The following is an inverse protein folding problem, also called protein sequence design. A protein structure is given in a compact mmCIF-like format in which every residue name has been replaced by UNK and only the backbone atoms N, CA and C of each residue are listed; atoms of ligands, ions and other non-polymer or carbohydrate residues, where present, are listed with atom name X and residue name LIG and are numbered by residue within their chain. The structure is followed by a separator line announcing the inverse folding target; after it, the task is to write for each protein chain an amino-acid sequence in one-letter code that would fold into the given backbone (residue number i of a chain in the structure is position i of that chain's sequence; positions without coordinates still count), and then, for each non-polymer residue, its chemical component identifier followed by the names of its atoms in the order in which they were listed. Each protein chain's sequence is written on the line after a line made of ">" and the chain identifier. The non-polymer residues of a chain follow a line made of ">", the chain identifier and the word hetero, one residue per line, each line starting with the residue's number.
data_IF_865234210054
#
_entry.id   IF_865234210054
#
_cell.length_a   1.000
_cell.length_b   1.000
_cell.length_c   1.000
_cell.angle_alpha   90.00
_cell.angle_beta   90.00
_cell.angle_gamma   90.00
#
_symmetry.space_group_name_H-M   'P 1'
#
loop_
_entity.id
_entity.type
_entity.pdbx_description
1 polymer ?
#
# COMPACT_ATOMS: atom_id res chain seq x y z
N UNK A 1 -48.04 -59.31 -5.94
CA UNK A 1 -47.12 -58.41 -5.51
C UNK A 1 -46.11 -58.09 -5.40
N UNK A 2 -44.96 -58.77 -6.40
CA UNK A 2 -44.10 -58.39 -6.53
C UNK A 2 -43.13 -57.81 -7.49
N UNK A 3 -41.81 -56.86 -6.76
CA UNK A 3 -40.86 -56.45 -7.54
C UNK A 3 -40.93 -55.16 -9.03
N UNK A 4 -40.68 -54.25 -8.82
CA UNK A 4 -40.10 -53.24 -9.77
C UNK A 4 -39.47 -52.11 -9.31
N UNK A 5 -38.03 -52.75 -8.20
CA UNK A 5 -36.88 -51.70 -7.98
C UNK A 5 -36.31 -52.25 -9.27
N UNK A 6 -36.36 -51.58 -10.36
CA UNK A 6 -35.17 -51.40 -11.52
C UNK A 6 -34.09 -51.05 -11.05
N UNK A 7 -32.92 -52.48 -10.54
CA UNK A 7 -31.57 -52.19 -10.11
C UNK A 7 -31.26 -51.11 -11.59
N UNK A 8 -30.33 -50.04 -10.84
CA UNK A 8 -29.90 -49.31 -11.66
C UNK A 8 -28.57 -50.00 -11.88
N UNK A 9 -28.86 -50.32 -13.60
CA UNK A 9 -27.24 -51.63 -13.96
C UNK A 9 -26.74 -50.25 -14.69
N UNK A 10 -25.31 -50.19 -13.29
CA UNK A 10 -24.10 -50.28 -13.41
C UNK A 10 -23.58 -50.76 -14.69
N UNK A 11 -22.97 -50.27 -15.74
CA UNK A 11 -22.92 -50.55 -16.64
C UNK A 11 -21.85 -51.89 -15.87
N UNK A 12 -20.66 -52.93 -16.59
CA UNK A 12 -19.48 -53.31 -16.12
C UNK A 12 -18.39 -52.54 -16.27
N UNK A 13 -17.51 -52.17 -15.05
CA UNK A 13 -16.27 -52.12 -15.35
C UNK A 13 -15.51 -52.56 -16.72
N UNK A 14 -14.69 -51.40 -17.63
CA UNK A 14 -14.04 -51.81 -18.28
C UNK A 14 -12.69 -52.58 -17.95
N UNK A 15 -12.19 -53.57 -19.27
CA UNK A 15 -11.17 -54.79 -19.05
C UNK A 15 -9.76 -53.40 -18.40
N UNK A 16 -9.72 -52.17 -19.14
CA UNK A 16 -9.06 -50.97 -19.09
C UNK A 16 -8.71 -50.95 -17.47
N UNK A 17 -9.99 -50.83 -16.80
CA UNK A 17 -9.69 -50.55 -15.52
C UNK A 17 -8.95 -52.27 -14.32
N UNK A 18 -9.46 -53.01 -14.99
CA UNK A 18 -8.36 -54.23 -14.37
C UNK A 18 -6.88 -54.27 -14.88
N UNK A 19 -6.71 -53.73 -15.63
CA UNK A 19 -5.36 -53.63 -16.27
C UNK A 19 -4.82 -52.31 -15.54
N UNK A 20 -5.58 -51.08 -15.31
CA UNK A 20 -5.08 -50.41 -14.46
C UNK A 20 -4.76 -50.50 -13.15
N UNK A 21 -5.44 -51.24 -12.52
CA UNK A 21 -5.37 -51.73 -10.94
C UNK A 21 -4.13 -52.87 -11.22
N UNK A 22 -4.12 -53.81 -12.04
CA UNK A 22 -2.35 -54.27 -12.54
C UNK A 22 -1.51 -53.52 -12.32
N UNK A 23 -1.24 -52.22 -13.33
CA UNK A 23 -0.49 -51.29 -13.43
C UNK A 23 0.26 -50.81 -11.58
N UNK A 24 -1.08 -50.31 -11.90
CA UNK A 24 -0.67 -49.77 -10.21
C UNK A 24 -0.08 -51.08 -9.01
N UNK A 25 -0.60 -51.66 -9.16
CA UNK A 25 0.20 -52.85 -8.23
C UNK A 25 1.40 -53.39 -8.35
N UNK A 26 1.51 -53.27 -9.70
CA UNK A 26 3.15 -53.30 -10.07
C UNK A 26 4.12 -52.48 -9.78
N UNK A 27 3.56 -51.49 -9.14
CA UNK A 27 4.19 -50.00 -9.18
C UNK A 27 4.93 -49.57 -11.00
N UNK A 28 4.06 -49.61 -12.30
CA UNK A 28 4.55 -49.34 -13.56
C UNK A 28 3.58 -48.27 -13.60
N UNK A 29 3.74 -46.96 -13.17
CA UNK A 29 3.32 -45.86 -13.13
C UNK A 29 3.38 -45.18 -14.34
N UNK A 30 4.16 -45.60 -15.46
CA UNK A 30 4.56 -44.96 -16.83
C UNK A 30 3.30 -46.02 -17.25
N UNK A 31 3.55 -46.63 -17.47
CA UNK A 31 2.16 -47.82 -18.04
C UNK A 31 0.90 -47.40 -17.49
N UNK A 32 0.35 -47.35 -16.34
CA UNK A 32 -0.67 -46.95 -15.27
C UNK A 32 -0.82 -45.38 -16.22
N UNK A 33 -0.11 -44.74 -16.22
CA UNK A 33 -0.57 -43.11 -16.66
C UNK A 33 -0.48 -43.36 -18.38
N UNK A 34 -0.20 -44.24 -18.88
CA UNK A 34 -0.37 -44.23 -20.56
C UNK A 34 -1.70 -44.41 -20.58
N UNK A 35 -1.95 -45.63 -19.98
CA UNK A 35 -3.53 -46.43 -20.04
C UNK A 35 -4.54 -45.48 -19.49
N UNK A 36 -4.45 -44.48 -18.86
CA UNK A 36 -5.41 -43.47 -18.24
C UNK A 36 -5.43 -42.43 -19.35
N UNK A 37 -4.75 -42.39 -19.81
CA UNK A 37 -4.47 -41.32 -21.06
C UNK A 37 -5.72 -41.85 -22.35
N UNK A 38 -5.54 -43.31 -22.42
CA UNK A 38 -6.09 -43.84 -23.61
C UNK A 38 -7.29 -43.99 -23.34
N UNK A 39 -7.93 -43.77 -22.09
CA UNK A 39 -9.58 -44.64 -21.74
C UNK A 39 -10.15 -43.68 -22.10
N UNK A 40 -11.16 -43.86 -23.12
CA UNK A 40 -12.48 -43.28 -23.66
C UNK A 40 -13.62 -43.46 -23.00
N UNK A 41 -14.24 -44.53 -22.22
CA UNK A 41 -15.46 -44.89 -21.44
C UNK A 41 -15.45 -44.06 -20.19
N UNK A 42 -16.50 -42.76 -19.80
CA UNK A 42 -16.81 -41.98 -19.06
C UNK A 42 -17.17 -43.04 -17.98
N UNK A 43 -18.16 -43.90 -17.88
CA UNK A 43 -18.53 -45.19 -16.77
C UNK A 43 -17.05 -45.32 -16.05
N UNK A 44 -16.46 -45.60 -16.65
CA UNK A 44 -15.07 -46.21 -15.94
C UNK A 44 -14.50 -44.74 -14.94
N UNK A 45 -14.64 -43.44 -14.71
CA UNK A 45 -14.36 -41.98 -14.55
C UNK A 45 -14.10 -42.03 -13.00
N UNK A 46 -14.95 -42.88 -12.52
CA UNK A 46 -15.46 -43.08 -10.68
C UNK A 46 -13.82 -43.60 -10.13
N UNK A 47 -14.06 -45.03 -10.82
CA UNK A 47 -12.95 -46.09 -10.91
C UNK A 47 -11.71 -45.41 -10.64
N UNK A 48 -11.17 -44.81 -12.01
CA UNK A 48 -10.43 -44.57 -12.45
C UNK A 48 -9.48 -43.58 -11.21
N UNK A 49 -10.38 -42.45 -10.71
CA UNK A 49 -10.35 -41.46 -9.91
C UNK A 49 -10.13 -42.05 -8.03
N UNK A 50 -10.98 -43.12 -8.00
CA UNK A 50 -10.55 -43.28 -7.00
C UNK A 50 -8.99 -44.85 -6.86
N UNK A 51 -8.62 -45.32 -7.81
CA UNK A 51 -7.61 -45.61 -7.99
C UNK A 51 -6.37 -44.92 -7.77
N UNK A 52 -6.84 -44.01 -8.68
CA UNK A 52 -5.24 -43.14 -8.80
C UNK A 52 -5.19 -41.86 -7.71
N UNK A 53 -6.62 -41.06 -7.36
CA UNK A 53 -6.26 -40.11 -5.71
C UNK A 53 -6.05 -41.11 -4.53
N UNK A 54 -6.34 -42.65 -4.57
CA UNK A 54 -5.77 -43.12 -3.37
C UNK A 54 -4.30 -43.21 -3.05
N UNK A 55 -3.44 -43.17 -4.51
CA UNK A 55 -2.52 -42.85 -4.64
C UNK A 55 -1.61 -41.81 -4.68
N UNK A 56 -0.34 -41.25 -4.20
CA UNK A 56 0.27 -40.27 -4.16
C UNK A 56 1.46 -40.25 -5.32
N UNK A 57 0.54 -40.66 -6.94
CA UNK A 57 1.32 -40.24 -7.82
C UNK A 57 1.37 -39.70 -9.12
N UNK A 58 2.01 -38.47 -8.90
CA UNK A 58 1.76 -37.33 -10.05
C UNK A 58 1.92 -37.63 -11.24
N UNK A 59 2.15 -38.89 -11.71
CA UNK A 59 2.47 -39.12 -12.90
C UNK A 59 1.38 -39.68 -13.47
N UNK A 60 0.48 -40.53 -13.04
CA UNK A 60 -1.17 -40.67 -12.87
C UNK A 60 -2.27 -40.15 -12.80
N UNK A 61 -1.98 -38.57 -12.08
CA UNK A 61 -2.59 -37.51 -12.16
C UNK A 61 -2.16 -36.63 -13.15
N UNK A 62 -1.56 -36.57 -14.38
CA UNK A 62 -1.05 -36.16 -15.04
C UNK A 62 -1.89 -36.58 -16.10
N UNK A 63 -1.61 -37.75 -16.62
CA UNK A 63 -2.68 -39.18 -17.14
C UNK A 63 -3.99 -38.37 -17.35
N UNK A 64 -4.65 -38.36 -16.41
CA UNK A 64 -5.58 -38.39 -15.57
C UNK A 64 -6.53 -36.85 -16.29
N UNK A 65 -5.49 -35.81 -15.73
CA UNK A 65 -5.46 -34.29 -16.42
C UNK A 65 -5.46 -34.02 -17.88
N UNK A 66 -4.79 -35.47 -18.46
CA UNK A 66 -4.51 -34.93 -20.17
C UNK A 66 -5.98 -35.52 -20.79
N UNK A 67 -6.49 -36.75 -20.37
CA UNK A 67 -7.29 -36.90 -20.98
C UNK A 67 -8.76 -36.60 -20.88
N UNK A 68 -9.56 -35.92 -22.31
CA UNK A 68 -10.06 -35.53 -22.16
C UNK A 68 -11.99 -35.82 -21.74
N UNK A 69 -11.96 -37.33 -21.80
CA UNK A 69 -12.70 -37.67 -21.16
C UNK A 69 -13.04 -37.07 -20.07
N UNK A 70 -11.95 -38.14 -19.02
CA UNK A 70 -11.86 -38.50 -17.70
C UNK A 70 -11.81 -36.53 -17.42
N UNK A 71 -10.88 -35.72 -17.69
CA UNK A 71 -11.07 -34.24 -16.90
C UNK A 71 -12.25 -33.57 -17.31
N UNK A 72 -13.34 -33.89 -17.87
CA UNK A 72 -14.31 -33.01 -18.02
C UNK A 72 -15.39 -33.68 -16.97
N UNK A 73 -15.18 -35.12 -16.88
CA UNK A 73 -15.54 -35.64 -15.51
C UNK A 73 -15.29 -35.06 -14.28
N UNK A 74 -14.22 -34.51 -13.89
CA UNK A 74 -13.74 -34.08 -12.54
C UNK A 74 -14.71 -32.94 -11.94
N UNK A 75 -14.77 -33.46 -10.73
CA UNK A 75 -15.29 -32.62 -9.77
C UNK A 75 -14.56 -31.59 -9.53
N UNK A 76 -14.96 -29.84 -8.51
CA UNK A 76 -14.25 -29.06 -8.54
C UNK A 76 -13.84 -29.85 -7.17
N UNK A 77 -14.24 -30.62 -6.72
CA UNK A 77 -13.99 -31.10 -4.96
C UNK A 77 -12.78 -31.76 -5.41
N UNK A 78 -12.46 -32.78 -6.03
CA UNK A 78 -11.54 -33.80 -6.57
C UNK A 78 -10.24 -32.66 -6.83
N UNK A 79 -10.38 -31.96 -8.18
CA UNK A 79 -9.31 -30.76 -8.72
C UNK A 79 -8.89 -30.23 -7.44
N UNK A 80 -9.45 -29.74 -6.90
CA UNK A 80 -9.06 -28.63 -5.14
C UNK A 80 -8.13 -30.13 -4.52
N UNK A 81 -9.12 -31.11 -4.50
CA UNK A 81 -7.77 -31.93 -3.39
C UNK A 81 -6.42 -32.47 -3.63
N UNK A 82 -6.56 -32.48 -5.35
CA UNK A 82 -5.49 -32.94 -5.82
C UNK A 82 -4.30 -31.55 -5.57
N UNK A 83 -5.11 -30.52 -6.41
CA UNK A 83 -4.14 -29.31 -5.90
C UNK A 83 -3.84 -29.19 -4.68
N UNK A 84 -4.45 -28.91 -3.64
CA UNK A 84 -4.34 -29.36 -2.01
C UNK A 84 -2.86 -30.23 -1.58
N UNK A 85 -2.96 -31.41 -2.43
CA UNK A 85 -1.76 -32.45 -2.65
C UNK A 85 -1.01 -31.91 -3.00
N UNK A 86 -0.79 -31.12 -4.24
CA UNK A 86 0.32 -30.98 -5.14
C UNK A 86 1.42 -30.01 -3.75
N UNK A 87 0.46 -28.73 -3.51
CA UNK A 87 1.00 -27.98 -2.49
C UNK A 87 1.63 -28.81 -1.73
N UNK A 88 1.42 -29.60 -0.89
CA UNK A 88 1.57 -29.97 0.42
C UNK A 88 2.98 -30.76 0.07
N UNK A 89 3.12 -31.29 -1.26
CA UNK A 89 4.22 -32.59 -1.86
C UNK A 89 5.82 -31.21 -2.23
N UNK A 90 5.20 -30.16 -2.89
CA UNK A 90 6.23 -29.44 -3.62
C UNK A 90 6.27 -28.58 -2.22
N UNK A 91 6.25 -28.59 -1.06
CA UNK A 91 6.57 -27.81 0.01
C UNK A 91 7.64 -28.66 0.01
N UNK A 92 7.79 -29.64 0.04
CA UNK A 92 8.57 -30.84 0.62
C UNK A 92 9.48 -30.70 -0.30
N UNK A 93 9.14 -30.89 -1.76
CA UNK A 93 9.96 -30.98 -2.77
C UNK A 93 10.17 -30.33 -4.07
N UNK A 94 10.03 -29.24 -3.85
CA UNK A 94 10.30 -28.10 -4.81
C UNK A 94 10.84 -28.07 -6.68
N UNK A 95 11.70 -28.81 -6.52
CA UNK A 95 12.02 -29.03 -8.25
C UNK A 95 11.46 -30.61 -8.90
N UNK A 96 10.30 -30.95 -7.78
CA UNK A 96 9.38 -32.03 -8.49
C UNK A 96 8.91 -31.81 -9.76
N UNK A 97 9.59 -32.25 -11.26
CA UNK A 97 8.99 -31.65 -12.11
C UNK A 97 7.26 -31.78 -12.17
N UNK A 98 7.38 -33.31 -12.22
CA UNK A 98 5.77 -33.45 -12.49
C UNK A 98 4.40 -33.37 -11.64
N UNK A 99 5.17 -32.98 -10.86
CA UNK A 99 4.17 -31.68 -9.73
C UNK A 99 4.13 -30.63 -10.10
N UNK A 100 5.31 -29.66 -10.44
CA UNK A 100 4.99 -28.36 -11.39
C UNK A 100 4.23 -28.60 -12.27
N UNK A 101 4.49 -29.60 -13.34
CA UNK A 101 2.97 -29.52 -14.60
C UNK A 101 1.86 -30.27 -13.80
N UNK A 102 1.49 -30.41 -13.07
CA UNK A 102 0.22 -30.18 -12.60
C UNK A 102 -0.86 -29.20 -12.32
N UNK A 103 -0.02 -28.71 -11.95
CA UNK A 103 -0.44 -26.77 -11.72
C UNK A 103 -0.55 -26.39 -13.14
N UNK A 104 0.04 -26.58 -13.95
CA UNK A 104 0.62 -26.04 -15.31
C UNK A 104 -0.60 -26.64 -16.58
N UNK A 105 -0.79 -28.03 -16.21
CA UNK A 105 -2.20 -28.87 -17.10
C UNK A 105 -3.30 -28.11 -16.58
N UNK A 106 -3.26 -27.93 -15.66
CA UNK A 106 -4.73 -27.04 -15.16
C UNK A 106 -5.23 -25.74 -15.56
N UNK A 107 -3.95 -25.05 -15.76
CA UNK A 107 -3.92 -23.66 -15.59
C UNK A 107 -4.24 -23.92 -17.22
N UNK A 108 -3.93 -24.13 -18.03
CA UNK A 108 -3.85 -24.57 -19.53
C UNK A 108 -5.42 -25.04 -19.61
N UNK A 109 -5.97 -25.41 -19.19
CA UNK A 109 -7.33 -26.26 -19.92
C UNK A 109 -8.42 -25.16 -19.07
N UNK A 110 -9.09 -24.32 -19.87
CA UNK A 110 -10.02 -23.46 -19.60
C UNK A 110 -11.15 -24.01 -18.49
N UNK A 111 -11.61 -25.35 -19.01
CA UNK A 111 -12.62 -26.02 -18.13
C UNK A 111 -12.11 -25.68 -16.88
N UNK A 112 -11.48 -26.83 -16.62
CA UNK A 112 -10.96 -27.48 -15.09
C UNK A 112 -10.30 -26.04 -14.09
N UNK A 113 -9.86 -25.14 -14.94
CA UNK A 113 -9.62 -23.54 -14.30
C UNK A 113 -11.15 -23.11 -13.77
N UNK A 114 -12.03 -22.93 -14.56
CA UNK A 114 -13.51 -22.37 -14.50
C UNK A 114 -13.76 -23.15 -12.89
N UNK A 115 -13.77 -24.51 -12.95
CA UNK A 115 -14.21 -25.49 -11.53
C UNK A 115 -13.58 -24.74 -10.93
N UNK A 116 -12.24 -24.43 -10.57
CA UNK A 116 -12.18 -24.49 -9.53
C UNK A 116 -11.53 -22.89 -8.74
N UNK A 117 -11.48 -21.77 -9.74
CA UNK A 117 -11.65 -20.83 -10.34
C UNK A 117 -10.07 -20.51 -10.23
N UNK A 118 -9.89 -19.73 -11.24
CA UNK A 118 -8.29 -18.75 -11.38
C UNK A 118 -7.36 -18.40 -9.90
N UNK A 119 -8.25 -17.79 -9.21
CA UNK A 119 -7.81 -17.44 -7.78
C UNK A 119 -6.97 -18.62 -6.85
N UNK A 120 -7.88 -19.74 -7.28
CA UNK A 120 -7.09 -20.86 -6.44
C UNK A 120 -5.67 -21.30 -7.13
N UNK A 121 -5.62 -21.43 -7.98
CA UNK A 121 -3.99 -21.48 -8.88
C UNK A 121 -2.66 -20.23 -7.83
N UNK A 122 -3.42 -19.83 -7.77
CA UNK A 122 -2.53 -18.25 -6.74
C UNK A 122 -1.37 -18.64 -5.96
N UNK A 123 -1.59 -19.18 -4.84
CA UNK A 123 -1.09 -20.11 -3.47
C UNK A 123 -0.12 -20.75 -4.37
N UNK A 124 -0.50 -21.68 -5.28
CA UNK A 124 1.26 -22.33 -5.96
C UNK A 124 1.53 -21.90 -6.67
N UNK A 125 1.70 -20.60 -7.00
CA UNK A 125 2.42 -19.78 -8.37
C UNK A 125 4.09 -19.28 -7.54
N UNK A 126 3.97 -19.24 -6.51
CA UNK A 126 5.07 -18.81 -5.52
C UNK A 126 6.00 -20.16 -5.23
N UNK A 127 5.60 -21.42 -5.50
CA UNK A 127 6.36 -22.43 -5.18
C UNK A 127 6.54 -22.90 -6.79
N UNK A 128 6.27 -22.87 -7.40
CA UNK A 128 5.76 -23.34 -9.15
C UNK A 128 6.58 -22.64 -9.87
N UNK A 129 7.47 -22.23 -10.13
CA UNK A 129 8.27 -21.52 -11.63
C UNK A 129 7.78 -22.21 -13.02
N UNK A 130 7.29 -23.18 -12.84
CA UNK A 130 6.73 -23.20 -14.37
C UNK A 130 5.02 -22.82 -14.26
N UNK A 131 4.45 -22.70 -13.59
CA UNK A 131 2.81 -22.31 -13.71
C UNK A 131 3.05 -20.83 -13.19
N UNK A 132 3.94 -20.42 -12.53
CA UNK A 132 3.98 -18.55 -12.75
C UNK A 132 4.39 -18.06 -13.60
N UNK A 133 5.71 -18.93 -14.57
CA UNK A 133 6.01 -18.36 -16.11
C UNK A 133 4.75 -18.80 -17.01
N UNK A 134 4.10 -19.58 -17.09
CA UNK A 134 3.00 -19.25 -17.93
C UNK A 134 2.06 -18.38 -17.21
N UNK A 135 1.48 -18.36 -16.15
CA UNK A 135 0.75 -17.41 -16.03
C UNK A 135 1.21 -15.76 -16.64
N UNK A 136 2.12 -15.48 -16.10
CA UNK A 136 3.02 -14.13 -16.28
C UNK A 136 2.48 -14.10 -17.71
N UNK A 137 2.65 -14.82 -19.06
CA UNK A 137 2.23 -14.76 -20.30
C UNK A 137 1.10 -14.83 -20.58
N UNK A 138 0.17 -15.43 -20.04
CA UNK A 138 -1.45 -15.87 -20.62
C UNK A 138 -2.25 -14.56 -19.96
N UNK A 139 -2.70 -13.54 -21.05
CA UNK A 139 -3.67 -12.81 -20.75
C UNK A 139 -4.95 -12.87 -20.35
N UNK A 140 -5.26 -14.21 -20.67
CA UNK A 140 -7.14 -14.52 -20.00
C UNK A 140 -6.88 -15.02 -18.68
N UNK A 141 -5.52 -15.63 -18.28
CA UNK A 141 -5.48 -15.93 -16.61
C UNK A 141 -4.83 -14.50 -16.15
N UNK A 142 -4.27 -13.92 -16.59
CA UNK A 142 -4.02 -12.54 -15.66
C UNK A 142 -5.36 -11.61 -15.83
N UNK A 143 -6.02 -11.71 -16.52
CA UNK A 143 -7.65 -11.05 -16.06
C UNK A 143 -8.24 -11.31 -15.03
N UNK A 144 -7.95 -12.58 -14.50
CA UNK A 144 -8.54 -12.77 -13.41
C UNK A 144 -7.98 -12.70 -12.11
N UNK A 145 -6.81 -11.90 -12.21
CA UNK A 145 -6.03 -11.89 -10.70
C UNK A 145 -5.70 -10.44 -10.61
N UNK A 146 -6.43 -10.20 -9.12
CA UNK A 146 -5.91 -8.73 -8.50
C UNK A 146 -4.79 -8.32 -9.01
N UNK A 147 -4.75 -6.57 -8.33
CA UNK A 147 -3.73 -5.48 -8.84
C UNK A 147 -1.83 -6.58 -7.93
N UNK A 148 -2.66 -6.50 -7.03
CA UNK A 148 -1.51 -7.23 -5.69
C UNK A 148 -0.89 -8.67 -6.05
N UNK A 149 -2.30 -9.98 -6.48
CA UNK A 149 -1.58 -10.84 -6.66
C UNK A 149 -0.40 -10.62 -8.01
N UNK A 150 -0.61 -9.59 -9.52
CA UNK A 150 0.46 -9.35 -10.28
C UNK A 150 1.62 -8.97 -9.89
N UNK A 151 1.47 -7.47 -8.80
CA UNK A 151 2.44 -7.74 -8.15
C UNK A 151 3.28 -8.33 -7.70
N UNK A 152 2.83 -9.34 -6.94
CA UNK A 152 3.56 -10.64 -6.06
C UNK A 152 4.00 -11.62 -7.02
N UNK A 153 3.80 -11.97 -8.50
CA UNK A 153 4.01 -12.54 -9.05
C UNK A 153 4.93 -12.03 -9.97
N UNK A 154 5.25 -10.68 -10.33
CA UNK A 154 6.26 -9.96 -10.82
C UNK A 154 7.57 -9.60 -9.80
N UNK A 155 7.53 -10.12 -8.28
CA UNK A 155 8.71 -10.16 -7.43
C UNK A 155 9.37 -12.06 -8.19
N UNK A 156 8.19 -12.29 -8.18
CA UNK A 156 8.44 -13.68 -8.21
C UNK A 156 8.96 -14.08 -9.81
N UNK A 157 8.90 -13.53 -10.73
CA UNK A 157 9.56 -13.55 -12.32
C UNK A 157 9.61 -12.16 -12.70
N UNK A 158 10.55 -11.64 -12.34
CA UNK A 158 11.26 -10.13 -12.97
C UNK A 158 11.69 -9.72 -14.19
N UNK A 159 11.95 -11.69 -14.98
CA UNK A 159 12.66 -11.18 -16.60
C UNK A 159 11.41 -11.43 -17.32
N UNK A 160 9.64 -11.59 -16.43
CA UNK A 160 8.48 -11.49 -17.11
C UNK A 160 8.03 -9.99 -17.20
N UNK A 161 8.27 -9.23 -16.75
CA UNK A 161 7.75 -7.66 -16.38
C UNK A 161 7.01 -7.67 -17.82
N UNK A 162 8.18 -7.20 -18.64
CA UNK A 162 7.94 -7.09 -20.50
C UNK A 162 6.76 -7.82 -20.80
N UNK A 163 6.30 -8.95 -20.44
CA UNK A 163 5.56 -10.16 -21.33
C UNK A 163 4.18 -9.30 -20.18
N UNK A 164 4.48 -8.88 -19.33
CA UNK A 164 2.87 -8.60 -18.33
C UNK A 164 2.53 -7.37 -18.99
N UNK A 165 3.54 -6.73 -18.90
CA UNK A 165 3.33 -5.10 -19.72
C UNK A 165 2.81 -5.19 -20.95
N UNK A 166 3.28 -5.74 -21.67
CA UNK A 166 2.83 -6.24 -23.22
C UNK A 166 1.05 -6.40 -23.34
N UNK A 167 1.47 -7.84 -22.65
CA UNK A 167 -0.56 -7.96 -22.15
C UNK A 167 -1.08 -6.74 -21.96
N UNK A 168 -1.00 -6.27 -20.82
CA UNK A 168 -1.59 -4.98 -20.63
C UNK A 168 -1.94 -4.37 -21.48
N UNK A 169 -0.72 -3.75 -22.43
CA UNK A 169 -0.47 -2.96 -23.43
C UNK A 169 -1.61 -3.37 -24.86
N UNK A 170 -1.98 -4.51 -24.55
CA UNK A 170 -2.59 -5.32 -26.07
C UNK A 170 -4.20 -5.11 -25.28
N UNK A 171 -4.32 -5.31 -24.09
CA UNK A 171 -5.91 -4.93 -23.42
C UNK A 171 -6.06 -3.75 -23.62
N UNK A 172 -5.55 -2.79 -23.07
CA UNK A 172 -5.84 -1.37 -23.60
C UNK A 172 -5.75 -0.79 -24.81
N UNK A 173 -5.13 -1.53 -25.63
CA UNK A 173 -5.53 -1.06 -27.19
C UNK A 173 -6.76 -1.21 -27.80
N UNK A 174 -7.02 -2.98 -27.15
CA UNK A 174 -8.26 -3.34 -28.00
C UNK A 174 -9.55 -2.85 -27.94
N UNK A 175 -10.06 -2.16 -28.99
CA UNK A 175 -11.43 -1.34 -29.34
C UNK A 175 -12.63 -1.77 -29.03
N UNK A 176 -12.83 -3.53 -28.79
CA UNK A 176 -13.93 -3.51 -28.81
C UNK A 176 -14.87 -3.38 -27.49
N UNK A 177 -16.16 -2.68 -27.34
CA UNK A 177 -16.79 -2.02 -26.87
C UNK A 177 -17.29 -3.39 -25.22
N UNK A 178 -17.09 -4.65 -25.97
CA UNK A 178 -17.68 -5.78 -24.90
C UNK A 178 -16.48 -6.19 -24.09
N UNK A 179 -15.24 -5.84 -24.60
CA UNK A 179 -13.86 -5.60 -23.28
C UNK A 179 -13.88 -4.32 -22.52
N UNK A 180 -15.00 -3.38 -22.37
CA UNK A 180 -14.67 -2.48 -21.34
C UNK A 180 -14.51 -2.49 -19.93
N UNK A 181 -14.73 -4.15 -19.51
CA UNK A 181 -14.35 -4.33 -18.17
C UNK A 181 -12.57 -4.48 -17.67
N UNK A 182 -12.81 -5.22 -18.82
CA UNK A 182 -11.00 -6.09 -18.77
C UNK A 182 -10.22 -4.29 -19.40
N UNK A 183 -10.50 -3.72 -19.86
CA UNK A 183 -10.00 -2.53 -20.12
C UNK A 183 -9.63 -1.79 -18.92
N UNK A 184 -11.07 -1.22 -18.12
CA UNK A 184 -10.57 -0.70 -16.76
C UNK A 184 -9.92 -1.28 -15.72
N UNK A 185 -9.94 -2.62 -16.01
CA UNK A 185 -9.12 -3.62 -14.97
C UNK A 185 -8.20 -3.55 -15.13
N UNK A 186 -7.61 -3.27 -16.74
CA UNK A 186 -5.92 -3.34 -16.99
C UNK A 186 -5.59 -1.94 -16.53
N UNK A 187 -5.99 -1.23 -16.89
CA UNK A 187 -6.16 0.72 -16.43
C UNK A 187 -5.75 0.31 -14.56
N UNK A 188 -6.45 -0.18 -13.85
CA UNK A 188 -6.28 -0.22 -12.68
C UNK A 188 -4.97 -1.22 -12.12
N UNK A 189 -4.89 -2.43 -12.96
CA UNK A 189 -3.79 -2.87 -12.29
C UNK A 189 -2.30 -2.01 -13.28
N UNK A 190 -2.49 -0.77 -13.71
CA UNK A 190 -1.25 -0.38 -14.20
C UNK A 190 -1.01 0.91 -13.18
N UNK A 191 -2.13 1.62 -12.98
CA UNK A 191 -2.15 2.48 -11.66
C UNK A 191 -1.27 1.65 -10.27
N UNK A 192 -1.83 0.32 -10.05
CA UNK A 192 -1.49 -0.25 -8.94
C UNK A 192 0.17 -0.67 -8.71
N UNK A 193 0.25 -1.06 -9.97
CA UNK A 193 1.89 -1.33 -10.27
C UNK A 193 2.57 -0.79 -10.55
N UNK A 194 2.28 0.84 -11.49
CA UNK A 194 3.52 1.75 -10.94
C UNK A 194 3.84 1.90 -9.68
N UNK A 195 2.90 2.19 -8.95
CA UNK A 195 2.81 3.05 -7.34
C UNK A 195 3.33 1.92 -6.84
N UNK A 196 3.38 0.70 -6.73
CA UNK A 196 3.85 -0.32 -5.94
C UNK A 196 5.15 -1.54 -6.23
N UNK A 197 5.42 -1.25 -7.59
CA UNK A 197 6.36 -2.28 -8.41
C UNK A 197 7.71 -0.88 -8.70
N UNK A 198 9.13 -0.88 -8.49
CA UNK A 198 10.38 -0.57 -8.63
C UNK A 198 11.02 -1.01 -9.96
N UNK A 199 10.47 -2.35 -10.20
CA UNK A 199 10.79 -3.11 -11.46
C UNK A 199 9.90 -2.42 -12.42
N UNK A 200 8.72 -2.35 -12.11
CA UNK A 200 7.56 -1.77 -13.42
C UNK A 200 8.12 -0.60 -14.00
N UNK A 201 8.44 0.39 -12.53
CA UNK A 201 8.95 1.98 -12.99
C UNK A 201 10.06 1.39 -13.77
N UNK A 202 10.71 1.38 -13.55
CA UNK A 202 12.59 0.67 -14.00
C UNK A 202 12.07 0.84 -15.64
N UNK A 203 11.38 -0.20 -15.58
CA UNK A 203 11.45 -0.91 -17.20
C UNK A 203 10.22 -0.14 -18.31
N UNK A 204 9.54 0.91 -17.32
CA UNK A 204 9.23 2.08 -18.12
C UNK A 204 9.63 2.73 -18.48
N UNK A 205 10.91 3.04 -17.43
CA UNK A 205 11.45 4.40 -17.34
C UNK A 205 12.49 4.12 -18.66
N UNK A 206 13.34 2.69 -19.06
CA UNK A 206 14.21 2.40 -19.65
C UNK A 206 13.79 2.86 -20.91
N UNK A 207 12.54 2.95 -21.70
CA UNK A 207 11.78 2.97 -22.58
C UNK A 207 10.36 2.95 -23.43
N UNK A 208 10.81 4.89 -23.05
CA UNK A 208 9.68 5.16 -23.05
C UNK A 208 8.74 5.28 -23.87
N UNK A 209 8.96 5.32 -24.97
CA UNK A 209 8.54 4.66 -26.51
C UNK A 209 7.59 3.63 -26.44
N UNK A 210 8.37 2.99 -26.34
CA UNK A 210 7.08 1.57 -26.15
C UNK A 210 6.19 1.89 -25.03
N UNK A 211 6.37 2.43 -24.11
CA UNK A 211 5.05 2.77 -23.30
C UNK A 211 4.77 3.64 -23.34
N UNK A 212 4.82 4.59 -24.19
CA UNK A 212 4.04 5.82 -24.10
C UNK A 212 2.36 5.72 -23.94
N UNK A 213 1.68 4.69 -23.97
CA UNK A 213 0.54 4.72 -24.11
C UNK A 213 0.40 4.81 -22.66
N UNK A 214 1.09 3.92 -21.91
CA UNK A 214 0.65 3.41 -20.34
C UNK A 214 1.25 5.24 -19.81
N UNK A 215 2.21 5.69 -20.13
CA UNK A 215 2.43 6.97 -19.77
C UNK A 215 1.18 8.05 -19.97
N UNK A 216 0.44 8.17 -21.27
CA UNK A 216 -0.46 8.83 -21.26
C UNK A 216 -2.09 8.10 -20.46
N UNK A 217 -2.00 7.11 -20.06
CA UNK A 217 -2.86 6.51 -19.03
C UNK A 217 -2.99 6.96 -18.04
N UNK A 218 -1.80 6.93 -17.52
CA UNK A 218 -1.84 7.24 -16.11
C UNK A 218 -1.39 8.71 -15.86
N UNK A 219 -0.98 9.75 -16.96
CA UNK A 219 -1.81 10.67 -16.85
C UNK A 219 -3.00 11.45 -16.79
N UNK A 220 -3.69 10.52 -17.77
CA UNK A 220 -5.04 10.91 -18.07
C UNK A 220 -5.39 10.36 -16.29
N UNK A 221 -5.33 9.34 -15.79
CA UNK A 221 -5.47 8.65 -14.36
C UNK A 221 -5.72 9.89 -13.36
N UNK A 222 -3.91 10.48 -13.55
CA UNK A 222 -3.91 11.21 -12.41
C UNK A 222 -4.72 12.73 -12.75
N UNK A 223 -4.96 13.24 -14.10
CA UNK A 223 -5.81 13.92 -14.01
C UNK A 223 -7.28 13.83 -13.24
N UNK A 224 -7.53 12.62 -13.50
CA UNK A 224 -9.26 12.19 -13.09
C UNK A 224 -9.56 11.44 -11.73
N UNK A 225 -8.56 10.85 -11.16
CA UNK A 225 -8.62 10.10 -10.02
C UNK A 225 -7.61 10.47 -8.73
N UNK A 226 -8.36 11.14 -8.00
CA UNK A 226 -7.88 11.94 -6.93
C UNK A 226 -6.98 11.22 -5.88
N UNK A 227 -7.39 9.90 -5.58
CA UNK A 227 -6.50 9.06 -4.91
C UNK A 227 -5.13 8.58 -5.96
N UNK A 228 -4.82 8.54 -7.01
CA UNK A 228 -4.02 7.99 -7.65
C UNK A 228 -3.20 9.60 -7.29
N UNK A 229 -3.60 10.07 -8.15
CA UNK A 229 -2.75 11.92 -8.23
C UNK A 229 -2.26 12.37 -6.65
N UNK A 230 -3.09 11.81 -5.88
CA UNK A 230 -2.44 11.89 -4.47
C UNK A 230 -1.09 11.25 -4.01
N UNK A 231 -1.17 10.10 -4.63
CA UNK A 231 0.16 8.95 -3.80
C UNK A 231 1.34 9.77 -5.19
N UNK A 232 1.08 9.58 -6.53
CA UNK A 232 2.11 10.25 -7.28
C UNK A 232 2.42 11.60 -6.69
N UNK A 233 2.16 12.39 -6.61
CA UNK A 233 2.19 13.63 -5.85
C UNK A 233 3.46 13.59 -4.59
N UNK A 234 3.06 12.63 -4.13
CA UNK A 234 4.32 11.62 -2.65
C UNK A 234 5.49 11.26 -3.17
N UNK A 235 5.44 11.08 -4.14
CA UNK A 235 6.72 10.59 -4.95
C UNK A 235 7.68 10.72 -5.71
N UNK A 236 8.54 11.64 -5.87
CA UNK A 236 9.28 12.36 -6.73
C UNK A 236 9.75 11.61 -8.06
N UNK A 237 9.99 10.54 -7.93
CA UNK A 237 9.91 9.36 -8.80
C UNK A 237 9.05 9.71 -10.21
N UNK A 238 7.82 9.52 -9.53
CA UNK A 238 6.17 9.19 -10.17
C UNK A 238 6.14 10.39 -10.54
N UNK A 239 6.27 11.79 -10.35
CA UNK A 239 6.33 13.15 -10.90
C UNK A 239 6.81 13.61 -12.23
N UNK A 240 8.53 12.51 -12.26
CA UNK A 240 9.41 12.43 -12.87
C UNK A 240 9.12 11.88 -14.17
N UNK A 241 8.32 10.48 -13.65
CA UNK A 241 8.24 9.08 -15.04
C UNK A 241 6.97 10.37 -15.60
N UNK A 242 5.96 10.79 -14.88
CA UNK A 242 4.77 11.21 -15.57
C UNK A 242 5.13 12.82 -16.35
N UNK A 243 6.16 13.25 -15.92
CA UNK A 243 6.48 14.58 -16.05
C UNK A 243 5.55 15.85 -15.98
N UNK A 244 4.87 15.19 -14.37
CA UNK A 244 4.11 16.38 -13.52
C UNK A 244 5.10 17.32 -12.76
N UNK A 245 5.16 18.56 -13.34
CA UNK A 245 5.54 19.24 -12.15
C UNK A 245 5.13 19.33 -10.87
N UNK A 246 5.72 19.41 -9.79
CA UNK A 246 5.56 19.64 -8.48
C UNK A 246 4.90 20.72 -8.14
N UNK A 247 5.36 21.42 -9.02
CA UNK A 247 4.93 23.08 -8.27
C UNK A 247 3.60 23.55 -9.24
N UNK A 248 3.02 22.78 -10.30
CA UNK A 248 1.75 22.69 -10.76
C UNK A 248 0.60 22.30 -10.21
N UNK A 249 1.03 21.49 -9.02
CA UNK A 249 0.02 21.12 -8.34
C UNK A 249 -1.38 21.56 -7.81
N UNK A 250 -0.66 22.95 -7.62
CA UNK A 250 -2.65 23.74 -7.48
C UNK A 250 -3.60 23.86 -8.34
N UNK A 251 -3.15 23.00 -9.75
CA UNK A 251 -3.98 23.25 -10.72
C UNK A 251 -4.56 22.09 -11.46
N UNK A 252 -4.65 21.44 -10.20
CA UNK A 252 -5.16 19.58 -10.17
C UNK A 252 -6.51 20.05 -9.81
N UNK A 253 -7.11 19.11 -10.96
CA UNK A 253 -8.67 20.06 -10.90
C UNK A 253 -9.60 19.15 -9.67
N UNK A 254 -9.15 18.28 -9.02
CA UNK A 254 -9.99 17.74 -7.87
C UNK A 254 -9.20 17.52 -6.90
N UNK A 255 -8.15 17.97 -6.48
CA UNK A 255 -6.93 17.91 -5.55
C UNK A 255 -8.03 18.83 -4.19
N UNK A 256 -7.87 18.60 -3.19
CA UNK A 256 -8.20 19.75 -2.24
C UNK A 256 -7.40 20.22 -1.26
N UNK A 257 -7.69 21.57 -0.46
CA UNK A 257 -6.53 21.71 0.53
C UNK A 257 -6.10 20.77 1.49
N UNK A 258 -6.84 19.87 1.94
CA UNK A 258 -6.86 18.64 2.38
C UNK A 258 -5.72 17.50 1.80
N UNK A 259 -6.09 17.34 0.70
CA UNK A 259 -5.25 16.66 0.01
C UNK A 259 -3.54 17.00 0.45
N UNK A 260 -3.44 18.68 -0.29
CA UNK A 260 -2.45 19.32 -0.22
C UNK A 260 -1.49 18.89 1.14
N UNK A 261 -2.48 19.38 2.34
CA UNK A 261 -1.94 19.38 3.59
C UNK A 261 -0.91 17.72 3.83
N UNK A 262 -2.09 16.85 3.34
CA UNK A 262 -1.18 15.50 3.68
C UNK A 262 -0.21 15.22 2.83
N UNK A 263 -0.25 16.06 1.46
CA UNK A 263 0.90 15.75 1.14
C UNK A 263 2.02 16.46 1.58
N UNK A 264 1.78 17.38 1.80
CA UNK A 264 2.85 18.01 2.55
C UNK A 264 3.66 17.60 3.71
N UNK A 265 2.85 17.05 4.90
CA UNK A 265 3.02 15.88 5.68
C UNK A 265 4.00 15.29 5.38
N UNK A 266 4.04 14.62 3.96
CA UNK A 266 4.45 13.59 3.94
C UNK A 266 6.09 14.12 3.68
N UNK A 267 6.55 14.82 3.11
CA UNK A 267 7.48 15.63 2.76
C UNK A 267 7.97 16.48 4.26
N UNK A 268 7.40 16.38 5.15
CA UNK A 268 8.17 17.05 6.34
C UNK A 268 8.72 16.04 6.95
N UNK A 269 10.70 16.26 7.75
CA UNK A 269 11.90 15.60 7.90
C UNK A 269 12.09 14.54 6.69
N UNK A 270 11.87 15.16 5.78
CA UNK A 270 12.74 14.42 4.58
C UNK A 270 13.88 15.86 3.58
N UNK A 271 14.67 15.47 2.89
CA UNK A 271 15.55 16.18 2.42
C UNK A 271 14.73 17.48 1.54
N UNK A 272 13.04 17.14 1.22
CA UNK A 272 12.49 18.49 -0.01
C UNK A 272 11.56 18.60 0.87
N UNK A 273 12.04 18.97 2.09
CA UNK A 273 11.51 20.14 3.03
C UNK A 273 11.08 21.58 2.45
N UNK A 274 10.98 22.15 1.49
CA UNK A 274 10.50 23.26 1.00
C UNK A 274 9.78 22.88 -0.12
N UNK A 275 9.50 21.22 -0.95
CA UNK A 275 8.26 21.28 -1.40
C UNK A 275 6.98 20.77 -0.10
N UNK A 276 7.25 20.40 0.89
CA UNK A 276 6.84 20.71 1.84
C UNK A 276 5.86 22.25 2.21
N UNK A 277 6.87 22.99 2.02
CA UNK A 277 6.40 24.49 2.46
C UNK A 277 5.98 24.89 0.89
N UNK A 278 5.79 24.82 -0.16
CA UNK A 278 5.07 24.65 -1.27
C UNK A 278 3.67 24.32 -1.03
N UNK A 279 3.44 22.77 -1.05
CA UNK A 279 2.36 21.90 -0.74
C UNK A 279 1.41 22.46 0.88
N UNK A 280 2.06 22.92 1.45
CA UNK A 280 1.79 23.86 2.59
C UNK A 280 0.61 25.07 2.36
N UNK A 281 1.63 25.93 1.04
CA UNK A 281 1.06 27.21 0.89
C UNK A 281 -0.33 26.81 -0.09
N UNK A 282 -0.26 25.75 -0.82
CA UNK A 282 -1.55 25.65 -1.76
C UNK A 282 -2.24 25.03 -1.09
N UNK A 283 -2.24 24.28 0.52
CA UNK A 283 -3.09 23.83 1.11
C UNK A 283 -3.64 25.37 1.62
N UNK A 284 -3.37 26.08 2.25
CA UNK A 284 -3.96 27.80 2.22
C UNK A 284 -4.30 28.27 1.16
N UNK A 285 -4.26 28.12 -0.10
CA UNK A 285 -4.69 28.74 -0.80
C UNK A 285 -6.33 27.72 -1.08
N UNK A 286 -6.19 27.32 -0.88
CA UNK A 286 -7.70 26.04 -0.80
C UNK A 286 -8.27 26.52 0.33
N UNK A 287 -7.80 27.35 1.20
CA UNK A 287 -8.45 27.17 2.68
C UNK A 287 -8.80 26.36 3.84
N UNK A 288 -7.47 25.16 3.89
CA UNK A 288 -7.09 24.57 4.98
C UNK A 288 -6.33 24.99 5.53
N UNK A 289 -6.61 25.92 7.20
CA UNK A 289 -5.83 26.12 7.69
C UNK A 289 -5.10 25.74 8.86
N UNK A 290 -5.57 24.19 8.76
CA UNK A 290 -4.50 23.72 9.84
C UNK A 290 -2.72 23.02 9.10
N UNK A 291 -2.62 23.80 7.65
CA UNK A 291 -1.35 24.01 6.81
C UNK A 291 -0.56 25.44 7.54
N UNK A 292 -1.06 25.73 8.25
CA UNK A 292 -0.44 27.39 9.12
C UNK A 292 -0.10 26.43 10.22
N UNK A 293 -0.33 25.38 10.54
CA UNK A 293 0.25 24.55 11.87
C UNK A 293 1.48 23.79 11.42
N UNK A 294 1.55 23.38 10.42
CA UNK A 294 2.64 22.90 9.51
C UNK A 294 3.81 23.26 8.92
N UNK A 295 3.63 25.05 8.60
CA UNK A 295 4.17 25.78 8.52
C UNK A 295 5.09 26.43 9.80
N UNK A 296 4.54 26.41 10.89
CA UNK A 296 4.88 27.03 12.40
C UNK A 296 6.64 25.62 12.20
N UNK A 297 5.93 24.43 12.11
CA UNK A 297 6.98 23.52 12.47
C UNK A 297 8.25 23.35 11.82
N UNK A 298 7.96 23.97 10.36
CA UNK A 298 9.31 23.93 9.34
C UNK A 298 9.82 25.06 9.67
N UNK A 299 9.54 26.45 10.07
CA UNK A 299 10.13 27.52 10.26
C UNK A 299 10.79 27.74 12.02
N UNK A 300 10.24 27.34 12.57
CA UNK A 300 10.26 27.70 13.83
C UNK A 300 11.79 27.17 14.07
N UNK A 301 12.82 26.76 14.01
CA UNK A 301 14.21 26.59 14.57
C UNK A 301 15.04 27.69 13.61
N UNK A 302 14.53 27.84 12.20
CA UNK A 302 15.23 29.19 11.69
C UNK A 302 14.70 30.58 11.56
N UNK A 303 13.47 30.65 11.65
CA UNK A 303 12.70 32.33 11.72
C UNK A 303 11.59 32.51 12.65
N UNK A 304 12.09 31.97 14.28
CA UNK A 304 10.49 31.73 15.44
C UNK A 304 10.08 33.09 15.03
N UNK A 305 10.13 34.39 14.30
CA UNK A 305 9.13 35.37 14.14
C UNK A 305 8.05 35.11 13.08
N UNK A 306 8.50 34.44 12.30
CA UNK A 306 7.82 33.67 11.10
C UNK A 306 6.72 32.60 11.16
N UNK A 307 7.61 31.77 12.41
CA UNK A 307 6.72 30.95 13.07
C UNK A 307 5.65 31.62 13.84
N UNK A 308 5.69 32.27 14.58
CA UNK A 308 4.84 33.20 15.14
C UNK A 308 3.96 33.84 14.61
N UNK A 309 4.18 34.20 13.40
CA UNK A 309 3.14 35.16 12.10
C UNK A 309 2.31 33.85 11.66
N UNK A 310 2.47 32.64 11.23
CA UNK A 310 1.65 31.34 10.75
C UNK A 310 1.00 31.48 12.02
N UNK A 311 1.36 31.16 13.00
CA UNK A 311 0.49 30.89 14.37
C UNK A 311 -0.60 31.46 14.60
N UNK A 312 0.03 32.89 14.64
CA UNK A 312 -1.46 34.18 14.36
C UNK A 312 -2.15 34.09 13.75
N UNK A 313 -1.80 33.60 12.42
CA UNK A 313 -2.92 33.38 11.00
C UNK A 313 -3.82 31.63 11.42
N UNK A 314 -3.26 31.03 12.03
CA UNK A 314 -4.20 29.54 12.70
C UNK A 314 -4.84 30.43 13.63
N UNK A 315 -4.86 30.99 14.81
CA UNK A 315 -5.67 31.60 15.76
C UNK A 315 -6.56 32.15 15.55
N UNK A 316 -6.34 33.29 14.13
CA UNK A 316 -7.34 33.54 13.49
C UNK A 316 -8.94 32.80 12.87
N UNK A 317 -8.28 31.95 12.16
CA UNK A 317 -8.99 31.18 11.21
C UNK A 317 -9.55 29.43 12.17
N UNK A 318 -9.02 28.80 12.58
CA UNK A 318 -9.52 27.73 13.74
C UNK A 318 -10.08 28.31 14.87
N UNK A 319 -11.10 26.97 14.90
CA UNK A 319 -12.19 27.11 16.01
C UNK A 319 -11.46 27.36 17.24
N UNK A 320 -11.83 28.20 18.20
CA UNK A 320 -11.58 28.16 19.31
C UNK A 320 -11.83 27.11 20.33
N UNK A 321 -10.57 26.82 21.12
CA UNK A 321 -10.34 25.35 21.90
C UNK A 321 -9.83 23.94 21.01
N UNK A 322 -9.52 24.69 19.64
CA UNK A 322 -9.11 23.22 19.02
C UNK A 322 -8.17 22.86 19.36
N UNK A 323 -7.76 21.33 19.90
CA UNK A 323 -6.40 20.72 20.34
C UNK A 323 -5.46 20.45 19.82
N UNK A 324 -5.40 20.46 18.74
CA UNK A 324 -4.16 21.15 17.33
C UNK A 324 -3.72 22.04 17.47
N UNK A 325 -4.26 23.38 18.18
CA UNK A 325 -3.92 24.61 17.84
C UNK A 325 -3.68 24.76 19.06
N UNK A 326 -4.23 24.23 20.32
CA UNK A 326 -3.80 24.88 21.55
C UNK A 326 -2.50 23.85 21.96
N UNK A 327 -2.43 22.69 21.38
CA UNK A 327 -1.20 21.48 21.79
C UNK A 327 -0.06 22.50 20.32
N UNK A 328 -0.29 22.91 18.96
CA UNK A 328 0.96 23.88 18.33
C UNK A 328 1.26 24.90 19.38
N UNK A 329 0.54 25.88 20.08
CA UNK A 329 0.62 27.20 21.10
C UNK A 329 1.50 26.86 22.18
N UNK A 330 1.51 25.60 22.71
CA UNK A 330 2.18 25.28 23.80
C UNK A 330 3.71 24.45 23.20
N UNK A 331 3.56 23.62 22.49
CA UNK A 331 4.89 23.14 21.67
C UNK A 331 5.85 24.66 21.83
N UNK A 332 5.34 25.32 20.80
CA UNK A 332 5.96 26.90 20.30
C UNK A 332 6.46 27.30 21.45
N UNK A 333 5.40 27.76 22.14
CA UNK A 333 6.11 28.44 23.78
C UNK A 333 7.07 27.62 24.56
N UNK A 334 7.21 25.92 24.51
CA UNK A 334 8.22 25.77 25.33
C UNK A 334 9.37 25.98 24.31
N UNK A 335 9.40 25.54 22.92
CA UNK A 335 10.43 26.20 22.30
C UNK A 335 11.08 27.52 22.24
N UNK A 336 10.18 28.58 21.76
CA UNK A 336 11.36 30.04 22.09
C UNK A 336 11.54 29.92 23.70
N UNK A 337 10.75 29.63 24.74
CA UNK A 337 11.36 29.96 25.71
C UNK A 337 12.82 29.08 26.38
N UNK A 338 12.57 28.14 25.50
CA UNK A 338 13.90 26.72 25.53
C UNK A 338 15.00 27.45 24.79
N UNK A 339 14.81 28.12 23.60
CA UNK A 339 15.66 29.24 22.84
C UNK A 339 16.00 30.36 23.56
N UNK A 340 14.91 30.82 24.41
CA UNK A 340 15.75 31.89 25.44
C UNK A 340 14.72 33.44 24.84
N UNK A 341 14.29 32.87 23.56
CA UNK A 341 13.00 33.87 23.06
C UNK A 341 12.27 34.94 23.71
N UNK A 342 12.37 35.41 25.11
CA UNK A 342 11.27 35.56 26.09
C UNK A 342 10.30 36.75 25.64
N UNK A 343 10.56 37.82 25.06
CA UNK A 343 9.47 38.67 24.33
C UNK A 343 8.56 37.60 23.86
N UNK A 344 9.41 36.57 22.60
CA UNK A 344 7.89 35.76 22.01
C UNK A 344 7.55 35.06 22.65
N UNK A 345 7.88 34.58 23.92
CA UNK A 345 7.08 33.87 24.77
C UNK A 345 6.36 34.32 25.46
N UNK A 346 6.54 35.58 25.73
CA UNK A 346 5.38 36.18 26.74
C UNK A 346 4.09 36.52 25.71
N UNK A 347 4.18 37.16 24.19
CA UNK A 347 3.24 36.95 23.58
C UNK A 347 2.79 36.11 22.87
N UNK A 348 3.20 34.37 23.10
CA UNK A 348 2.50 33.63 22.67
C UNK A 348 1.61 32.87 24.09
N UNK A 349 1.92 33.45 25.42
CA UNK A 349 1.65 33.14 26.52
C UNK A 349 -0.16 33.80 26.63
N UNK A 350 0.25 34.87 26.22
CA UNK A 350 -1.25 35.84 26.11
C UNK A 350 -2.27 34.23 25.62
N UNK A 351 -2.30 34.14 24.45
CA UNK A 351 -2.77 33.17 24.02
C UNK A 351 -3.35 31.81 23.93
N UNK A 352 -2.43 31.10 25.31
CA UNK A 352 -2.99 29.98 25.99
C UNK A 352 -3.53 30.38 26.42
N UNK A 353 -5.36 29.11 26.86
CA UNK A 353 -6.34 29.37 27.18
C UNK A 353 -5.55 29.05 28.71
N UNK A 354 -5.93 29.73 29.89
CA UNK A 354 -5.60 29.88 31.20
C UNK A 354 -6.41 28.61 31.44
N UNK A 355 -5.90 27.17 31.89
CA UNK A 355 -6.53 26.18 31.91
C UNK A 355 -7.53 26.68 32.91
N UNK A 356 -8.90 26.26 32.61
CA UNK A 356 -10.48 26.34 33.51
C UNK A 356 -10.51 25.57 34.75
N UNK A 357 -9.30 25.10 34.92
CA UNK A 357 -9.11 24.14 36.36
C UNK A 357 -9.04 25.43 37.51
N UNK A 358 -9.29 26.27 37.66
CA UNK A 358 -9.07 27.33 38.45
C UNK A 358 -10.67 27.42 39.47
N UNK A 359 -12.26 26.70 38.60
CA UNK A 359 -13.23 26.73 38.69
C UNK A 359 -13.43 25.06 39.66
N UNK A 360 -12.61 24.23 39.11
CA UNK A 360 -12.67 22.80 39.40
C UNK A 360 -11.81 22.69 40.40
N UNK A 361 -10.59 24.09 40.79
CA UNK A 361 -9.79 23.53 42.38
C UNK A 361 -10.82 24.46 42.85
N UNK A 362 -11.68 25.71 42.98
CA UNK A 362 -12.73 26.02 44.17
C UNK A 362 -13.47 25.40 44.20
N UNK A 363 -14.35 24.27 43.36
CA UNK A 363 -15.10 23.17 43.55
C UNK A 363 -14.57 22.69 44.08
N UNK A 364 -13.49 21.61 44.25
CA UNK A 364 -12.80 20.49 45.23
C UNK A 364 -12.65 21.51 46.68
N UNK A 365 -11.95 23.09 46.41
CA UNK A 365 -11.92 23.28 47.98
C UNK A 365 -13.01 23.72 48.83
N UNK A 366 -14.05 23.99 48.31
CA UNK A 366 -15.15 24.28 49.00
C UNK A 366 -15.78 22.88 50.09
N UNK A 367 -15.66 21.86 50.02
CA UNK A 367 -16.05 20.86 50.78
C UNK A 367 -14.99 20.43 51.71
N UNK A 368 -14.65 20.69 53.31
CA UNK A 368 -14.38 20.18 53.80
C UNK A 368 -14.16 21.36 54.86
N UNK A 369 -14.52 21.11 56.38
CA UNK A 369 -14.88 22.16 57.76
C UNK A 369 -12.90 22.87 58.20
N UNK A 370 -12.91 23.96 59.01
CA UNK A 370 -12.51 24.41 59.87
C UNK A 370 -11.11 25.15 59.33
N UNK A 371 -10.84 26.68 59.81
CA UNK A 371 -9.71 27.29 59.46
C UNK A 371 -8.47 27.28 60.19
N UNK A 372 -7.07 26.69 59.21
CA UNK A 372 -6.07 26.30 60.47
C UNK A 372 -5.43 27.52 60.42
N UNK A 373 -4.72 28.23 61.44
CA UNK A 373 -4.21 28.99 61.58
C UNK A 373 -3.65 29.69 60.65
N UNK A 374 -3.30 31.43 60.73
CA UNK A 374 -2.47 32.36 60.04
C UNK A 374 -1.15 32.05 60.13
N UNK A 375 -0.59 31.93 60.74
CA UNK A 375 0.48 31.08 61.33
C UNK A 375 1.44 30.07 60.29
N UNK A 376 0.77 29.08 59.43
CA UNK A 376 1.14 27.96 58.62
C UNK A 376 1.14 28.74 57.08
N UNK A 377 0.68 29.96 57.03
CA UNK A 377 1.40 30.58 55.65
C UNK A 377 2.32 31.54 55.06
N UNK A 378 2.71 31.60 56.58
CA UNK A 378 4.58 32.76 56.48
C UNK A 378 5.49 32.00 56.18
N UNK A 379 5.51 30.22 56.78
CA UNK A 379 6.24 29.43 56.54
C UNK A 379 6.93 28.94 54.79
N UNK A 380 5.58 29.18 53.82
CA UNK A 380 5.40 27.95 52.51
C UNK A 380 5.69 29.85 51.60
N UNK A 381 5.71 31.18 52.32
CA UNK A 381 5.70 32.33 51.42
C UNK A 381 7.23 32.52 51.33
N UNK A 382 8.19 32.14 52.45
CA UNK A 382 9.86 32.53 52.53
C UNK A 382 10.60 31.56 51.86
N UNK A 383 10.16 30.81 50.94
CA UNK A 383 11.00 29.82 50.24
C UNK A 383 11.04 29.89 48.29
N UNK A 384 10.32 31.04 48.61
CA UNK A 384 10.33 31.11 46.66
C UNK A 384 10.73 32.59 45.95
N UNK A 385 11.40 33.31 47.08
CA UNK A 385 11.93 34.72 46.14
C UNK A 385 13.36 34.66 46.77
N UNK A 386 14.35 34.51 45.56
CA UNK A 386 15.61 34.67 45.58
C UNK A 386 16.33 36.14 46.27
N UNK A 387 17.06 36.38 47.27
CA UNK A 387 17.77 37.33 47.36
C UNK A 387 18.62 37.62 46.30
N UNK A 388 18.27 39.35 45.78
CA UNK A 388 19.40 39.68 45.26
C UNK A 388 20.89 39.68 46.02
N UNK A 389 22.04 39.38 45.69
CA UNK A 389 23.45 39.36 46.45
C UNK A 389 24.60 38.82 44.10
N UNK A 390 25.10 40.35 44.96
CA UNK A 390 26.41 40.14 43.77
C UNK A 390 27.76 39.88 44.45
N UNK A 391 28.13 38.86 43.37
CA UNK A 391 29.40 39.24 43.50
C UNK A 391 30.18 38.55 42.06
N UNK A 392 31.77 39.75 42.22
CA UNK A 392 31.78 39.01 40.55
C UNK A 392 33.19 38.27 40.72
N UNK A 393 33.33 37.61 39.46
CA UNK A 393 34.41 36.47 39.65
C UNK A 393 34.50 36.26 37.90
N UNK A 394 35.36 36.93 36.91
CA UNK A 394 36.32 36.79 35.80
C UNK A 394 37.22 35.60 36.19
N UNK A 395 37.13 34.41 35.17
CA UNK A 395 37.93 35.12 33.42
C UNK A 395 37.50 34.58 32.42
N UNK A 396 37.80 34.82 31.12
CA UNK A 396 38.27 34.33 30.34
C UNK A 396 38.36 34.92 28.41
N UNK A 397 38.73 35.67 27.73
CA UNK A 397 38.35 36.00 26.50
C UNK A 397 38.67 34.74 25.69
N UNK A 398 37.94 34.19 25.01
CA UNK A 398 38.28 33.31 23.43
C UNK A 398 37.37 34.23 22.98
N UNK A 399 38.14 35.11 21.47
CA UNK A 399 37.84 34.89 20.22
C UNK A 399 36.74 34.91 19.43
N UNK A 400 36.05 35.99 19.26
CA UNK A 400 35.02 36.53 17.93
C UNK A 400 36.15 35.91 16.91
N UNK A 401 34.70 35.07 16.07
CA UNK A 401 35.11 34.38 15.17
C UNK A 401 34.04 35.01 14.44
N UNK A 402 33.72 36.07 13.63
CA UNK A 402 32.75 36.47 12.54
C UNK A 402 32.40 35.14 11.98
N UNK A 403 31.49 34.78 12.13
CA UNK A 403 30.66 33.59 11.28
C UNK A 403 29.49 34.23 10.89
N UNK A 404 29.57 35.03 9.79
CA UNK A 404 28.34 35.48 9.30
C UNK A 404 27.57 34.18 8.19
N UNK A 405 26.56 33.36 9.59
CA UNK A 405 26.13 32.34 8.20
C UNK A 405 25.44 33.15 7.23
N UNK A 406 25.57 32.59 5.96
CA UNK A 406 24.81 33.17 5.34
C UNK A 406 23.01 32.55 5.73
N UNK A 407 22.53 33.75 5.19
CA UNK A 407 21.08 34.02 5.73
C UNK A 407 20.31 32.30 5.11
N UNK A 408 19.84 31.64 6.05
CA UNK A 408 18.92 30.08 5.76
C UNK A 408 18.29 30.40 4.61
N UNK A 409 18.53 29.29 3.08
CA UNK A 409 18.15 29.28 1.95
C UNK A 409 16.23 29.00 2.29
N UNK A 410 16.37 28.38 3.14
CA UNK A 410 14.78 28.63 3.58
C UNK A 410 13.94 29.95 3.53
N UNK A 411 14.43 30.44 4.41
CA UNK A 411 14.21 32.04 4.63
C UNK A 411 14.00 32.82 2.81
N UNK A 412 14.70 32.62 2.20
CA UNK A 412 15.06 33.30 0.76
C UNK A 412 14.12 32.86 -0.14
N UNK A 413 13.33 31.63 -0.01
CA UNK A 413 12.59 31.03 -0.38
C UNK A 413 11.09 31.56 -0.52
N UNK A 414 10.88 31.41 1.06
CA UNK A 414 9.22 31.85 1.34
C UNK A 414 9.06 33.42 0.88
N UNK A 415 10.22 34.41 1.01
CA UNK A 415 10.17 35.83 0.77
C UNK A 415 9.82 35.89 -0.93
N UNK A 416 10.25 35.22 -1.75
CA UNK A 416 9.73 34.87 -3.29
C UNK A 416 8.78 34.58 -3.71
N UNK A 417 7.70 33.54 -2.67
CA UNK A 417 6.41 33.22 -2.86
C UNK A 417 5.27 34.07 -2.03
N UNK A 418 5.68 35.01 -2.05
CA UNK A 418 4.66 35.95 -1.63
C UNK A 418 4.05 36.90 -2.67
N UNK A 419 3.68 37.20 -3.57
CA UNK A 419 2.67 38.18 -4.55
C UNK A 419 1.45 37.76 -4.34
N UNK A 420 1.15 36.16 -3.71
CA UNK A 420 -0.05 35.98 -3.70
C UNK A 420 -1.06 35.30 -2.79
N UNK A 421 -0.84 35.84 -1.58
CA UNK A 421 -1.23 35.28 -0.59
C UNK A 421 -1.71 36.66 0.62
N UNK A 422 -1.81 38.17 0.36
CA UNK A 422 -1.72 39.42 0.50
C UNK A 422 -3.01 39.98 -0.33
N UNK A 423 -3.80 39.67 -0.41
CA UNK A 423 -5.81 40.41 -0.85
C UNK A 423 -6.51 39.85 0.27
#
# INVERSE_FOLDING_TARGET
>A
MISGFSARHNPPLSHDIQLLKSDLSLRDYKQAASRIKEMKNPHDAKAVYEAVFAKNIPTCWLGLLQNPVLSDELSSENLQNLLNKADTVLKRSPQHIALCRVGLVIAKNANLCRKINYASLVPYTSRNPHLAFYICVNPDFLSHLDPQTINDLIKICPTRIKSILNNLLFILQTKDNENAQKRDWAKHVLEYLILHSVFVRMTIQSDPEEYALFIRELKHRFLHNRPFAKEVLKSLKLCTLLQVPTNDAHKHPFLTGRDFLEIGQHYMGTVNFTLASDYFLFALELEEYYANLSLVTLVQDDDPQEAWEWLQHAIKRLPKGDPQLKKALQDFYDFVREAQHFELADKVLSHLPVEDDLDDLIGKLTVEDEPPSLAALDETLSGFLPAYSSTCEQPAKASASTSTAPPSFASQILKKSRPYLYE
#
